data_IF_639493276864
#
_entry.id   IF_639493276864
#
_cell.length_a   1.000
_cell.length_b   1.000
_cell.length_c   1.000
_cell.angle_alpha   90.00
_cell.angle_beta   90.00
_cell.angle_gamma   90.00
#
_symmetry.space_group_name_H-M   'P 1'
#
loop_
_entity.id
_entity.type
_entity.pdbx_description
1 polymer ?
#
# COMPACT_ATOMS: atom_id res chain seq x y z
N UNK A 1 -20.38 -12.05 -18.62
CA UNK A 1 -21.55 -12.96 -18.34
C UNK A 1 -21.14 -13.79 -17.22
N UNK A 2 -22.12 -14.38 -16.25
CA UNK A 2 -21.30 -15.45 -15.23
C UNK A 2 -22.54 -16.35 -14.59
N UNK A 3 -22.33 -17.15 -14.40
CA UNK A 3 -23.47 -17.80 -13.36
C UNK A 3 -23.08 -17.15 -11.58
N UNK A 4 -23.91 -17.13 -10.68
CA UNK A 4 -24.08 -16.55 -9.30
C UNK A 4 -23.80 -18.41 -8.90
N UNK A 5 -22.41 -18.46 -8.40
CA UNK A 5 -22.22 -19.53 -7.76
C UNK A 5 -22.38 -19.82 -6.51
N UNK A 6 -22.25 -18.94 -6.01
CA UNK A 6 -22.45 -19.01 -4.13
C UNK A 6 -23.61 -17.40 -3.64
N UNK A 7 -24.90 -17.63 -3.22
CA UNK A 7 -25.21 -16.59 -2.26
C UNK A 7 -25.53 -16.81 -1.07
N UNK A 8 -24.68 -15.69 -0.14
CA UNK A 8 -24.89 -16.06 0.99
C UNK A 8 -25.87 -15.01 1.94
N UNK A 9 -26.55 -14.10 1.54
CA UNK A 9 -27.52 -13.23 2.07
C UNK A 9 -29.27 -13.92 1.64
N UNK A 10 -30.32 -14.11 2.06
CA UNK A 10 -31.28 -13.88 1.95
C UNK A 10 -31.92 -12.54 1.59
N UNK A 11 -33.38 -13.14 0.64
CA UNK A 11 -33.63 -11.86 -0.06
C UNK A 11 -34.70 -11.37 1.16
N UNK A 12 -34.47 -9.57 1.42
CA UNK A 12 -35.00 -9.09 2.95
C UNK A 12 -34.35 -9.44 4.01
N UNK A 13 -33.02 -9.68 4.14
CA UNK A 13 -32.01 -10.01 4.74
C UNK A 13 -31.20 -8.49 4.96
N UNK A 14 -31.07 -8.13 6.48
CA UNK A 14 -30.32 -6.96 7.09
C UNK A 14 -28.85 -6.99 6.57
N UNK A 15 -27.97 -6.31 6.10
CA UNK A 15 -26.56 -6.54 6.19
C UNK A 15 -25.97 -5.36 6.54
N UNK A 16 -24.89 -5.81 6.61
CA UNK A 16 -23.90 -4.29 7.08
C UNK A 16 -22.73 -4.09 6.18
N UNK A 17 -22.44 -2.66 5.65
CA UNK A 17 -21.49 -1.93 4.92
C UNK A 17 -20.50 -3.08 4.60
N UNK A 18 -19.93 -3.68 3.32
CA UNK A 18 -18.69 -4.60 3.27
C UNK A 18 -19.29 -5.78 3.36
N UNK A 19 -20.10 -5.75 3.28
CA UNK A 19 -20.74 -7.63 3.70
C UNK A 19 -21.02 -8.40 2.83
N UNK A 20 -20.45 -9.58 2.02
CA UNK A 20 -20.30 -10.52 0.68
C UNK A 20 -21.87 -11.16 0.42
N UNK A 21 -22.23 -10.53 0.07
CA UNK A 21 -23.54 -10.87 -0.62
C UNK A 21 -23.97 -12.25 -1.93
N UNK A 22 -23.09 -12.43 -2.27
CA UNK A 22 -22.32 -13.49 -3.37
C UNK A 22 -21.55 -13.40 -4.20
N UNK A 23 -20.98 -14.67 -4.58
CA UNK A 23 -20.03 -14.87 -5.60
C UNK A 23 -20.67 -15.10 -6.79
N UNK A 24 -19.89 -14.40 -8.12
CA UNK A 24 -20.13 -15.09 -9.41
C UNK A 24 -19.05 -16.23 -9.54
N UNK A 25 -19.47 -17.16 -10.28
CA UNK A 25 -18.62 -18.23 -10.69
C UNK A 25 -17.28 -17.89 -11.46
N UNK A 26 -16.57 -18.28 -11.10
CA UNK A 26 -15.12 -18.52 -11.68
C UNK A 26 -13.85 -20.15 -11.71
N UNK A 27 -13.00 -19.72 -11.83
CA UNK A 27 -12.10 -21.11 -11.56
C UNK A 27 -11.55 -21.08 -10.52
N UNK A 28 -11.69 -20.25 -9.40
CA UNK A 28 -11.42 -20.23 -7.93
C UNK A 28 -11.91 -20.55 -7.05
N UNK A 29 -11.69 -21.58 -5.91
CA UNK A 29 -12.59 -22.07 -4.92
C UNK A 29 -12.73 -20.38 -4.36
N UNK A 30 -13.79 -20.11 -4.09
CA UNK A 30 -14.00 -18.86 -2.90
C UNK A 30 -14.20 -19.00 -1.67
N UNK A 31 -13.80 -20.53 -0.85
CA UNK A 31 -13.13 -20.80 0.28
C UNK A 31 -11.61 -20.30 0.33
N UNK A 32 -10.49 -20.57 -0.99
CA UNK A 32 -9.45 -20.59 -0.98
C UNK A 32 -9.25 -19.25 -0.64
N UNK A 33 -9.74 -18.18 -1.81
CA UNK A 33 -9.69 -16.89 -1.90
C UNK A 33 -9.97 -16.40 -0.67
N UNK A 34 -10.78 -16.28 0.33
CA UNK A 34 -11.26 -15.62 1.51
C UNK A 34 -10.46 -16.28 2.53
N UNK A 35 -9.99 -16.81 2.79
CA UNK A 35 -9.01 -17.96 3.34
C UNK A 35 -7.56 -17.14 3.27
N UNK A 36 -6.87 -17.03 1.80
CA UNK A 36 -5.50 -16.20 1.54
C UNK A 36 -6.04 -15.01 1.83
N UNK A 37 -7.10 -13.88 1.66
CA UNK A 37 -7.48 -12.73 1.99
C UNK A 37 -7.32 -12.63 3.67
N UNK A 38 -7.45 -13.63 4.50
CA UNK A 38 -7.41 -13.88 5.81
C UNK A 38 -5.99 -13.54 5.99
N UNK A 39 -5.39 -14.65 5.33
CA UNK A 39 -4.38 -14.52 5.73
C UNK A 39 -3.20 -13.57 5.47
N UNK A 40 -3.54 -13.16 4.49
CA UNK A 40 -2.43 -12.08 4.21
C UNK A 40 -2.64 -10.98 5.10
N UNK A 41 -3.91 -10.53 5.43
CA UNK A 41 -4.24 -9.63 6.18
C UNK A 41 -3.78 -9.69 7.48
N UNK A 42 -3.27 -10.99 8.18
CA UNK A 42 -3.05 -11.48 9.85
C UNK A 42 -1.33 -11.42 9.45
N UNK A 43 -1.00 -11.71 8.56
CA UNK A 43 0.38 -11.58 8.13
C UNK A 43 0.95 -9.96 8.22
N UNK A 44 0.21 -9.51 7.43
CA UNK A 44 0.73 -7.70 7.59
C UNK A 44 0.88 -7.47 9.03
N UNK A 45 -0.50 -7.66 9.48
CA UNK A 45 -0.31 -7.15 11.32
C UNK A 45 1.07 -8.52 11.91
N UNK A 46 1.81 -8.98 11.50
CA UNK A 46 3.02 -9.39 12.26
C UNK A 46 4.25 -8.50 10.89
N UNK A 47 4.09 -7.59 10.74
CA UNK A 47 5.03 -7.03 9.57
C UNK A 47 5.97 -8.04 8.94
N UNK A 48 5.31 -8.71 8.44
CA UNK A 48 5.64 -9.78 7.05
C UNK A 48 6.57 -10.85 7.90
N UNK A 49 6.86 -11.16 8.66
CA UNK A 49 7.77 -12.35 9.19
C UNK A 49 7.62 -13.45 8.30
N UNK A 50 8.85 -13.61 7.76
CA UNK A 50 8.94 -14.97 7.19
C UNK A 50 8.72 -16.42 7.15
N UNK A 51 8.84 -16.61 8.80
CA UNK A 51 8.89 -17.92 9.16
C UNK A 51 7.77 -17.73 9.04
N UNK A 52 6.50 -17.44 9.83
CA UNK A 52 5.55 -17.26 10.06
C UNK A 52 4.75 -17.57 8.28
N UNK A 53 4.86 -16.91 7.23
CA UNK A 53 4.49 -16.72 6.33
C UNK A 53 4.80 -17.67 5.46
N UNK A 54 5.71 -18.55 5.71
CA UNK A 54 6.76 -20.44 5.29
C UNK A 54 4.86 -20.93 5.86
N UNK A 55 4.90 -20.89 6.82
CA UNK A 55 4.26 -22.04 7.58
C UNK A 55 2.84 -21.51 7.10
N UNK A 56 2.40 -20.47 6.89
CA UNK A 56 0.86 -20.05 6.76
C UNK A 56 0.57 -20.26 5.31
N UNK A 57 1.74 -20.33 4.01
CA UNK A 57 1.20 -20.44 2.37
C UNK A 57 2.01 -21.30 2.45
N UNK A 58 2.99 -21.97 2.58
CA UNK A 58 3.71 -23.27 2.08
C UNK A 58 2.85 -24.88 2.49
N UNK A 59 2.91 -25.62 1.70
CA UNK A 59 2.26 -26.71 2.12
C UNK A 59 0.97 -27.28 1.94
N UNK A 60 -0.03 -26.10 2.00
CA UNK A 60 -1.52 -26.21 1.48
C UNK A 60 -1.09 -26.27 -0.36
N UNK A 61 -2.14 -26.96 -0.42
CA UNK A 61 -2.96 -26.97 -2.27
C UNK A 61 -4.09 -25.67 -1.87
N UNK A 62 -3.65 -24.91 -3.45
CA UNK A 62 -4.60 -23.57 -3.43
C UNK A 62 -4.78 -23.95 -4.80
N UNK A 63 -6.77 -23.57 -5.04
CA UNK A 63 -7.45 -23.40 -6.70
C UNK A 63 -7.76 -21.51 -6.45
N UNK A 64 -6.96 -21.15 -6.78
CA UNK A 64 -7.04 -19.37 -6.91
C UNK A 64 -7.33 -19.14 -8.46
N UNK A 65 -7.58 -20.10 -9.29
CA UNK A 65 -7.90 -19.35 -10.40
C UNK A 65 -7.12 -18.25 -11.35
N UNK A 66 -7.70 -17.57 -11.51
CA UNK A 66 -7.35 -16.46 -11.89
C UNK A 66 -5.51 -15.77 -10.83
N UNK A 67 -5.81 -16.08 -9.95
CA UNK A 67 -4.64 -15.21 -8.80
C UNK A 67 -4.09 -16.35 -8.67
N UNK A 68 -3.52 -17.85 -9.52
CA UNK A 68 -2.67 -18.67 -9.33
C UNK A 68 -1.11 -18.22 -9.64
N UNK A 69 -1.33 -17.48 -10.88
CA UNK A 69 -0.27 -16.67 -11.28
C UNK A 69 0.82 -16.01 -10.76
N UNK A 70 0.12 -14.97 -9.90
CA UNK A 70 0.26 -13.97 -8.78
C UNK A 70 0.90 -14.83 -7.25
N UNK A 71 0.22 -15.58 -7.07
CA UNK A 71 0.64 -16.60 -5.68
C UNK A 71 1.55 -17.39 -5.45
N UNK A 72 2.11 -18.08 -7.01
CA UNK A 72 2.97 -18.54 -7.39
C UNK A 72 3.99 -17.75 -7.23
N UNK A 73 4.12 -16.64 -8.07
CA UNK A 73 5.17 -15.69 -7.60
C UNK A 73 5.90 -14.94 -6.54
N UNK A 74 4.57 -15.07 -5.63
CA UNK A 74 4.86 -14.59 -4.38
C UNK A 74 5.62 -15.96 -3.36
N UNK A 75 4.50 -17.13 -3.82
CA UNK A 75 5.94 -18.20 -3.38
C UNK A 75 6.97 -18.80 -3.09
N UNK A 76 7.33 -18.33 -4.46
CA UNK A 76 8.38 -18.34 -4.97
C UNK A 76 9.59 -17.24 -4.34
N UNK A 77 9.21 -16.42 -4.47
CA UNK A 77 9.55 -14.87 -3.65
C UNK A 77 10.42 -14.97 -2.37
N UNK A 78 8.82 -15.83 -1.54
CA UNK A 78 9.16 -16.17 -0.10
C UNK A 78 10.08 -16.91 0.33
N UNK A 79 9.76 -18.09 -0.66
CA UNK A 79 10.85 -19.48 -0.47
C UNK A 79 12.17 -18.76 -0.71
N UNK A 80 12.57 -18.18 -1.60
CA UNK A 80 14.02 -17.62 -1.71
C UNK A 80 14.16 -16.85 -0.39
N UNK A 81 13.31 -15.64 -0.20
CA UNK A 81 13.51 -15.30 1.19
C UNK A 81 13.97 -15.61 2.10
N UNK A 82 13.38 -16.67 2.49
CA UNK A 82 13.47 -18.00 3.94
C UNK A 82 14.85 -18.88 3.79
N UNK A 83 14.95 -18.97 2.30
CA UNK A 83 16.05 -19.85 2.14
C UNK A 83 17.29 -19.28 2.45
N UNK A 84 17.54 -17.89 1.79
CA UNK A 84 18.44 -16.73 2.33
C UNK A 84 18.81 -16.44 3.21
N UNK A 85 17.68 -16.39 4.72
CA UNK A 85 17.79 -16.15 5.99
C UNK A 85 18.01 -17.13 6.82
N UNK A 86 17.66 -18.82 6.20
CA UNK A 86 17.77 -19.92 6.72
C UNK A 86 19.48 -20.23 6.51
N UNK A 87 19.87 -19.79 5.64
CA UNK A 87 21.50 -20.96 5.40
C UNK A 87 22.38 -19.65 6.01
N UNK A 88 21.95 -18.53 6.19
CA UNK A 88 23.15 -17.81 7.19
C UNK A 88 24.36 -17.93 6.52
N UNK A 89 24.48 -17.77 5.43
CA UNK A 89 25.63 -17.79 4.12
C UNK A 89 26.83 -16.63 5.03
N UNK A 90 26.67 -15.61 5.08
CA UNK A 90 27.22 -14.53 5.09
C UNK A 90 27.43 -13.88 5.96
N UNK A 91 26.96 -14.53 7.17
CA UNK A 91 27.73 -14.05 8.68
C UNK A 91 28.49 -15.28 8.82
N UNK A 92 28.21 -16.19 8.36
CA UNK A 92 29.54 -17.68 8.42
C UNK A 92 30.67 -17.19 7.52
N UNK A 93 30.30 -16.60 6.90
CA UNK A 93 31.86 -16.18 5.97
C UNK A 93 32.11 -14.82 6.69
N UNK A 94 32.02 -14.02 6.84
CA UNK A 94 32.01 -12.78 8.02
C UNK A 94 32.54 -13.81 9.58
N UNK A 95 32.55 -14.55 10.06
CA UNK A 95 33.05 -15.21 11.18
C UNK A 95 34.26 -15.94 10.58
N UNK A 96 34.21 -16.50 9.79
CA UNK A 96 35.82 -17.37 9.19
C UNK A 96 36.54 -15.98 8.75
N UNK A 97 36.43 -14.80 7.82
CA UNK A 97 37.12 -13.85 7.78
C UNK A 97 37.61 -13.02 9.19
N UNK A 98 37.19 -12.86 9.90
CA UNK A 98 37.41 -12.56 11.37
C UNK A 98 38.57 -13.03 12.34
N UNK A 99 38.53 -14.33 11.84
CA UNK A 99 39.10 -15.16 12.47
C UNK A 99 40.59 -15.21 11.48
N UNK A 100 40.45 -15.43 10.36
CA UNK A 100 41.78 -14.72 9.84
C UNK A 100 42.40 -13.49 9.88
N UNK A 101 41.76 -12.50 9.98
CA UNK A 101 41.80 -11.23 10.70
C UNK A 101 42.09 -11.08 11.89
N UNK A 102 42.16 -11.93 12.65
CA UNK A 102 42.78 -11.93 14.22
C UNK A 102 44.47 -13.02 14.27
N UNK A 103 44.18 -13.81 12.94
CA UNK A 103 45.43 -14.30 12.67
C UNK A 103 46.45 -13.59 12.12
N UNK A 104 45.92 -12.25 11.20
CA UNK A 104 46.95 -11.70 10.41
C UNK A 104 47.48 -10.87 11.67
N UNK A 105 46.67 -10.29 12.87
CA UNK A 105 46.87 -9.17 13.34
C UNK A 105 47.67 -9.80 14.76
N UNK A 106 47.81 -10.98 14.89
CA UNK A 106 48.51 -11.57 15.44
C UNK A 106 50.23 -11.80 15.21
N UNK A 107 49.99 -12.02 13.23
CA UNK A 107 51.51 -12.19 12.77
C UNK A 107 51.65 -10.74 12.96
N UNK A 108 51.21 -9.30 12.22
CA UNK A 108 51.84 -8.32 12.56
C UNK A 108 52.61 -7.79 13.76
N UNK A 109 52.06 -8.30 15.48
CA UNK A 109 52.45 -8.09 16.42
C UNK A 109 53.59 -8.90 16.34
N UNK A 110 53.97 -9.48 15.91
CA UNK A 110 55.37 -10.61 16.02
C UNK A 110 56.32 -10.24 15.31
N UNK A 111 55.97 -9.68 13.84
CA UNK A 111 56.60 -8.90 12.99
C UNK A 111 57.17 -7.51 14.17
N UNK A 112 56.15 -6.97 13.91
CA UNK A 112 56.53 -5.33 15.56
C UNK A 112 57.66 -5.65 16.41
N UNK A 113 57.38 -6.98 16.74
CA UNK A 113 58.61 -7.35 18.18
C UNK A 113 59.68 -8.00 17.30
N UNK A 114 59.67 -8.71 16.37
CA UNK A 114 61.08 -8.53 15.50
C UNK A 114 61.30 -7.45 15.13
N UNK A 115 61.40 -6.65 14.67
CA UNK A 115 61.49 -5.27 14.26
C UNK A 115 62.30 -4.31 15.50
N UNK A 116 61.78 -4.41 16.52
CA UNK A 116 61.82 -4.19 17.54
C UNK A 116 63.63 -5.11 18.22
N UNK A 117 63.28 -6.09 17.64
CA UNK A 117 64.59 -6.70 18.64
C UNK A 117 65.81 -6.40 17.78
N UNK A 118 65.35 -6.40 16.39
CA UNK A 118 66.64 -6.09 15.41
C UNK A 118 67.25 -4.65 15.44
N UNK A 119 66.25 -3.56 15.34
CA UNK A 119 66.54 -2.29 16.24
C UNK A 119 67.64 -2.13 17.09
N UNK A 120 67.57 -2.87 18.39
CA UNK A 120 68.08 -3.17 19.52
C UNK A 120 69.95 -3.68 19.09
N UNK A 121 69.72 -5.15 18.19
CA UNK A 121 70.82 -5.87 17.37
C UNK A 121 71.76 -4.55 17.12
N UNK A 122 71.34 -3.60 15.77
CA UNK A 122 71.50 -3.08 15.29
C UNK A 122 72.39 -2.02 15.97
N UNK A 123 71.56 -1.07 17.50
CA UNK A 123 72.27 -0.25 18.33
C UNK A 123 73.85 -0.77 19.00
N UNK A 124 73.82 -2.50 18.89
CA UNK A 124 74.73 -2.85 19.77
C UNK A 124 75.84 -3.11 18.64
N UNK A 125 75.45 -3.63 17.30
CA UNK A 125 76.45 -3.31 16.37
C UNK A 125 76.91 -1.82 15.95
N UNK A 126 76.27 -1.53 16.00
CA UNK A 126 77.11 0.51 15.61
C UNK A 126 77.95 0.93 16.49
N UNK A 127 77.39 0.47 18.12
CA UNK A 127 78.92 0.74 19.23
C UNK A 127 80.24 0.28 18.78
N UNK A 128 79.92 -1.37 18.67
CA UNK A 128 80.80 -1.71 18.30
C UNK A 128 81.67 -0.95 17.40
N UNK A 129 81.26 -1.22 16.06
CA UNK A 129 81.76 -0.37 14.87
C UNK A 129 82.56 0.99 15.35
N UNK A 130 81.61 1.50 16.32
CA UNK A 130 82.56 2.85 16.29
C UNK A 130 83.38 3.09 17.41
N UNK A 131 83.31 1.57 18.12
CA UNK A 131 84.59 1.31 19.01
C UNK A 131 85.20 1.04 18.33
N UNK A 132 85.68 -0.15 17.30
CA UNK A 132 86.54 -0.47 16.63
C UNK A 132 87.66 0.24 15.17
N UNK A 133 86.04 1.32 15.08
CA UNK A 133 86.69 2.96 14.26
C UNK A 133 87.96 3.65 15.34
N UNK A 134 88.09 3.58 16.74
CA UNK A 134 88.33 4.54 17.31
C UNK A 134 89.52 3.86 17.36
N UNK A 135 89.51 2.29 17.80
CA UNK A 135 91.22 1.42 17.89
C UNK A 135 91.55 1.48 16.58
N UNK A 136 91.17 1.20 15.18
CA UNK A 136 91.45 1.56 13.79
C UNK A 136 92.50 2.81 14.23
N UNK A 137 91.61 3.93 14.22
CA UNK A 137 92.34 5.11 14.09
C UNK A 137 93.56 5.14 15.08
N UNK A 138 93.79 5.13 15.96
CA UNK A 138 94.77 4.76 17.17
C UNK A 138 95.68 3.79 16.89
N UNK A 139 95.62 3.10 15.77
CA UNK A 139 97.05 1.90 15.07
C UNK A 139 96.78 0.98 16.22
N UNK A 140 95.70 0.30 17.02
CA UNK A 140 95.60 -0.38 18.18
C UNK A 140 94.93 -1.69 17.40
N UNK A 141 94.57 -1.35 15.80
CA UNK A 141 93.12 -2.74 15.29
C UNK A 141 93.98 -2.59 13.81
N UNK A 142 94.17 -4.25 13.67
CA UNK A 142 94.54 -4.20 11.86
C UNK A 142 93.22 -3.96 10.56
N UNK A 143 93.52 -3.78 9.98
CA UNK A 143 92.78 -3.33 8.88
C UNK A 143 91.28 -4.38 8.60
N UNK A 144 92.12 -5.42 8.36
CA UNK A 144 90.99 -6.83 7.82
C UNK A 144 89.78 -6.57 9.38
N UNK A 145 90.27 -6.57 10.50
CA UNK A 145 89.82 -6.72 11.50
C UNK A 145 88.37 -5.54 11.78
N UNK A 146 88.93 -4.22 11.22
CA UNK A 146 87.83 -3.27 10.82
C UNK A 146 87.04 -3.44 9.90
N UNK A 147 87.68 -3.88 8.66
CA UNK A 147 86.32 -4.21 7.68
C UNK A 147 85.62 -5.32 7.91
N UNK A 148 85.87 -6.09 8.44
CA UNK A 148 85.09 -7.04 9.17
C UNK A 148 83.92 -6.91 10.64
N UNK A 149 84.38 -5.68 11.28
CA UNK A 149 83.01 -5.51 11.85
C UNK A 149 82.43 -4.29 11.32
N UNK A 150 82.97 -3.64 10.01
CA UNK A 150 82.18 -2.63 9.09
C UNK A 150 81.15 -3.80 8.14
N UNK A 151 81.56 -4.83 7.95
CA UNK A 151 80.55 -5.79 7.14
C UNK A 151 79.76 -6.58 8.26
N UNK A 152 79.91 -6.48 9.33
CA UNK A 152 78.89 -7.40 10.06
C UNK A 152 77.82 -5.99 10.59
N UNK A 153 78.45 -4.53 11.03
CA UNK A 153 76.90 -3.87 10.67
C UNK A 153 76.29 -3.51 9.63
N UNK A 154 76.95 -3.59 8.37
CA UNK A 154 76.44 -3.44 7.00
C UNK A 154 75.17 -4.88 6.81
N UNK A 155 75.66 -5.79 7.58
CA UNK A 155 74.80 -6.83 7.32
C UNK A 155 73.81 -6.89 8.37
N UNK A 156 73.89 -6.31 9.32
CA UNK A 156 72.41 -5.96 10.39
C UNK A 156 72.09 -5.13 9.73
N UNK A 157 72.17 -3.50 9.40
CA UNK A 157 71.40 -2.76 8.47
C UNK A 157 70.41 -3.31 7.61
N UNK A 158 71.32 -4.83 6.56
CA UNK A 158 70.42 -5.18 5.82
C UNK A 158 68.92 -5.87 6.22
N UNK A 159 69.55 -6.33 7.49
CA UNK A 159 68.51 -7.58 7.96
C UNK A 159 67.87 -6.50 8.52
N UNK A 160 67.72 -5.72 9.14
CA UNK A 160 66.44 -4.39 9.75
C UNK A 160 65.91 -4.26 8.39
N UNK A 161 66.18 -3.81 7.12
CA UNK A 161 65.92 -3.27 6.05
C UNK A 161 64.35 -4.88 5.18
N UNK A 162 64.77 -5.72 5.45
CA UNK A 162 64.33 -7.38 5.19
C UNK A 162 63.23 -7.23 6.14
N UNK A 163 63.46 -7.13 7.52
CA UNK A 163 62.33 -7.31 8.43
C UNK A 163 61.13 -5.94 8.02
N UNK A 164 61.63 -4.87 7.91
CA UNK A 164 60.85 -3.72 7.70
C UNK A 164 60.24 -4.15 6.21
N UNK A 165 60.50 -5.00 5.33
CA UNK A 165 60.00 -5.04 4.11
C UNK A 165 58.75 -6.33 4.53
N UNK A 166 58.98 -6.98 5.27
CA UNK A 166 58.62 -8.13 5.87
C UNK A 166 57.21 -7.39 6.66
N UNK A 167 57.35 -6.63 7.86
CA UNK A 167 56.24 -5.58 8.13
C UNK A 167 55.40 -4.87 7.68
N UNK A 168 55.70 -4.31 6.52
CA UNK A 168 55.39 -3.66 5.54
C UNK A 168 54.09 -4.66 4.51
N UNK A 169 54.26 -5.73 4.58
CA UNK A 169 53.78 -6.66 3.48
C UNK A 169 52.95 -6.95 4.15
N UNK A 170 53.06 -7.25 6.08
CA UNK A 170 51.96 -8.10 6.84
C UNK A 170 50.87 -6.81 7.01
N UNK A 171 51.21 -5.29 7.19
CA UNK A 171 50.23 -4.48 7.25
C UNK A 171 49.35 -3.99 6.10
N UNK A 172 49.78 -4.34 4.82
CA UNK A 172 49.26 -4.42 3.26
C UNK A 172 48.08 -5.51 3.44
N UNK A 173 48.40 -7.00 3.96
CA UNK A 173 47.60 -7.81 3.93
C UNK A 173 46.36 -7.80 5.06
N UNK A 174 46.80 -7.15 5.90
CA UNK A 174 45.41 -6.85 7.02
C UNK A 174 44.80 -6.11 6.38
N UNK A 175 45.20 -4.91 5.49
CA UNK A 175 44.02 -3.95 5.12
C UNK A 175 43.28 -4.35 3.84
N UNK A 176 44.23 -5.46 3.24
CA UNK A 176 43.36 -6.31 2.13
C UNK A 176 42.14 -7.09 2.57
N UNK A 177 42.85 -7.61 3.87
CA UNK A 177 41.50 -8.41 5.03
C UNK A 177 40.43 -7.30 5.45
N UNK A 178 40.37 -6.68 5.63
CA UNK A 178 39.53 -5.52 6.14
C UNK A 178 38.59 -5.47 4.80
N UNK A 179 38.98 -4.67 3.86
CA UNK A 179 38.67 -4.62 2.58
C UNK A 179 37.91 -5.82 2.38
N UNK A 180 38.19 -6.82 2.24
CA UNK A 180 37.36 -7.84 1.56
C UNK A 180 36.10 -7.79 2.99
N UNK A 181 36.49 -8.14 4.12
CA UNK A 181 35.36 -8.18 5.15
C UNK A 181 34.26 -6.81 4.66
N UNK A 182 34.89 -5.69 4.56
CA UNK A 182 33.62 -4.53 3.67
C UNK A 182 32.84 -4.85 2.60
N UNK A 183 33.67 -5.26 1.56
CA UNK A 183 32.70 -6.09 0.49
C UNK A 183 31.86 -7.34 0.81
N UNK A 184 31.83 -7.94 1.68
CA UNK A 184 31.35 -9.41 2.16
C UNK A 184 30.17 -8.32 2.49
N UNK A 185 30.27 -7.83 3.73
CA UNK A 185 28.91 -6.98 4.30
C UNK A 185 28.11 -6.48 3.11
N UNK A 186 28.88 -5.49 2.14
CA UNK A 186 27.87 -4.81 1.43
C UNK A 186 27.34 -5.77 0.83
N UNK A 187 27.72 -6.67 -0.10
CA UNK A 187 27.36 -8.01 -0.43
C UNK A 187 26.14 -8.55 0.01
N UNK A 188 26.00 -8.89 1.20
CA UNK A 188 25.32 -9.28 1.97
C UNK A 188 24.02 -8.43 2.51
N UNK A 189 23.97 -6.92 2.53
CA UNK A 189 23.31 -6.18 3.13
C UNK A 189 22.13 -5.68 1.39
N UNK A 190 23.28 -6.01 0.29
CA UNK A 190 22.48 -5.77 -1.12
C UNK A 190 21.57 -6.69 -1.71
N UNK A 191 21.99 -8.39 -1.18
CA UNK A 191 21.21 -9.24 -1.47
C UNK A 191 20.34 -9.23 -0.83
N UNK A 192 20.22 -8.63 0.57
CA UNK A 192 18.88 -8.95 1.63
C UNK A 192 17.98 -7.93 0.87
N UNK A 193 18.52 -6.59 0.98
CA UNK A 193 17.46 -5.93 0.24
C UNK A 193 16.67 -5.94 -1.01
N UNK A 194 18.03 -6.79 -2.14
CA UNK A 194 17.28 -7.04 -3.30
C UNK A 194 16.20 -8.24 -3.04
N UNK A 195 16.07 -9.56 -1.83
CA UNK A 195 15.00 -10.42 -2.00
C UNK A 195 13.82 -9.74 -1.00
N UNK A 196 14.53 -9.02 -0.22
CA UNK A 196 13.39 -8.22 0.31
C UNK A 196 12.24 -7.19 -0.23
N UNK A 197 13.08 -6.82 -1.28
CA UNK A 197 11.96 -6.24 -1.94
C UNK A 197 11.21 -7.00 -3.09
N UNK A 198 11.86 -8.09 -3.88
CA UNK A 198 10.95 -8.75 -4.80
C UNK A 198 10.02 -9.44 -3.94
N UNK A 199 10.15 -9.66 -2.56
CA UNK A 199 9.47 -10.59 -2.01
C UNK A 199 7.79 -9.24 -1.76
N UNK A 200 8.01 -8.35 -1.20
CA UNK A 200 7.38 -6.97 -1.21
C UNK A 200 6.82 -6.52 -2.50
N UNK A 201 7.45 -6.86 -3.13
CA UNK A 201 6.48 -6.44 -4.74
C UNK A 201 5.69 -7.73 -4.80
N UNK A 202 6.35 -8.71 -4.86
CA UNK A 202 5.47 -9.97 -5.13
C UNK A 202 4.08 -10.19 -4.28
N UNK A 203 4.24 -9.24 -2.70
CA UNK A 203 2.93 -9.44 -1.95
C UNK A 203 2.31 -8.31 -2.94
N UNK A 204 2.48 -6.91 -3.28
CA UNK A 204 2.15 -6.08 -3.53
C UNK A 204 0.99 -6.26 -4.74
N UNK A 205 1.82 -7.94 -5.81
CA UNK A 205 1.18 -7.80 -7.15
C UNK A 205 -0.04 -8.74 -6.91
N UNK A 206 0.05 -10.04 -5.65
CA UNK A 206 -1.10 -10.62 -5.52
C UNK A 206 -1.82 -10.10 -4.88
N UNK A 207 -2.14 -8.59 -3.44
CA UNK A 207 -2.79 -7.75 -2.91
C UNK A 207 -3.29 -7.03 -4.28
N UNK A 208 -3.07 -6.78 -4.88
CA UNK A 208 -3.47 -5.52 -6.48
C UNK A 208 -4.68 -6.75 -7.60
N UNK A 209 -4.14 -7.63 -7.42
CA UNK A 209 -4.76 -8.90 -8.45
C UNK A 209 -6.38 -9.23 -7.17
N UNK A 210 -6.05 -9.84 -6.21
CA UNK A 210 -6.65 -10.12 -5.19
C UNK A 210 -7.97 -9.09 -4.98
N UNK A 211 -7.88 -7.65 -5.19
CA UNK A 211 -8.36 -6.58 -5.17
C UNK A 211 -9.44 -6.59 -6.23
N UNK A 212 -8.59 -6.65 -7.39
CA UNK A 212 -9.31 -6.85 -9.12
C UNK A 212 -10.08 -8.00 -8.81
N UNK A 213 -10.00 -9.15 -8.56
CA UNK A 213 -10.53 -10.31 -8.44
C UNK A 213 -12.06 -10.05 -7.70
N UNK A 214 -11.95 -9.45 -6.52
CA UNK A 214 -12.85 -9.14 -5.52
C UNK A 214 -14.22 -8.12 -6.18
N UNK A 215 -13.21 -7.43 -7.26
CA UNK A 215 -13.86 -6.33 -8.03
C UNK A 215 -14.92 -6.70 -9.05
N UNK A 216 -13.88 -8.00 -9.06
CA UNK A 216 -15.44 -8.67 -10.79
C UNK A 216 -15.84 -9.47 -10.12
N UNK A 217 -15.95 -10.19 -9.06
CA UNK A 217 -16.37 -11.70 -8.99
C UNK A 217 -17.47 -11.83 -7.94
N UNK A 218 -16.87 -10.44 -6.47
CA UNK A 218 -17.62 -10.58 -5.46
C UNK A 218 -18.31 -9.60 -5.64
N UNK A 219 -19.90 -9.71 -5.04
CA UNK A 219 -20.91 -8.96 -5.09
C UNK A 219 -20.71 -8.69 -3.62
N UNK A 220 -20.51 -7.17 -3.24
CA UNK A 220 -20.80 -6.67 -1.60
C UNK A 220 -21.48 -5.46 -1.63
N UNK A 221 -22.28 -5.28 -0.21
CA UNK A 221 -23.52 -4.26 0.06
C UNK A 221 -22.15 -2.93 0.27
N UNK A 222 -22.56 -2.27 -0.15
CA UNK A 222 -21.96 -0.58 -0.04
C UNK A 222 -22.23 -0.24 0.74
N UNK A 223 -23.41 -0.21 1.61
CA UNK A 223 -24.21 0.52 2.59
C UNK A 223 -24.52 -0.66 3.50
N UNK A 224 -24.77 -0.28 4.89
CA UNK A 224 -25.61 -0.86 5.81
C UNK A 224 -27.40 -0.66 5.49
N UNK A 225 -28.17 -1.97 5.22
CA UNK A 225 -29.50 -2.07 4.94
C UNK A 225 -30.37 -3.02 4.63
N UNK A 226 -31.23 -3.43 3.86
CA UNK A 226 -31.81 -4.58 3.78
C UNK A 226 -32.01 -5.06 2.05
N UNK A 227 -31.38 -5.79 1.83
CA UNK A 227 -31.30 -6.57 0.53
C UNK A 227 -32.26 -7.00 -0.30
N UNK A 228 -32.45 -6.42 -0.97
CA UNK A 228 -34.00 -6.78 -1.82
C UNK A 228 -32.92 -7.55 -4.10
N UNK A 229 -33.62 -8.79 -4.08
CA UNK A 229 -33.04 -9.66 -5.11
C UNK A 229 -33.78 -9.17 -6.24
N UNK A 230 -33.49 -8.21 -7.18
CA UNK A 230 -34.13 -8.02 -8.74
C UNK A 230 -34.51 -9.22 -9.61
N UNK A 231 -33.04 -9.26 -9.93
CA UNK A 231 -33.25 -10.21 -11.46
C UNK A 231 -32.97 -11.72 -11.01
N UNK A 232 -32.08 -12.00 -10.14
CA UNK A 232 -31.38 -13.45 -9.70
C UNK A 232 -32.27 -13.59 -8.37
N UNK A 233 -32.89 -15.20 -8.23
CA UNK A 233 -33.68 -15.64 -6.98
C UNK A 233 -33.19 -16.88 -6.19
N UNK A 234 -32.58 -17.96 -7.08
CA UNK A 234 -31.34 -18.76 -6.94
C UNK A 234 -30.07 -18.99 -7.02
N UNK A 235 -29.48 -20.02 -6.47
CA UNK A 235 -27.69 -20.48 -7.08
C UNK A 235 -28.24 -20.57 -8.47
N UNK A 236 -26.83 -20.88 -9.09
CA UNK A 236 -26.15 -21.53 -10.63
C UNK A 236 -27.20 -20.45 -12.01
N UNK A 237 -27.59 -19.21 -11.03
CA UNK A 237 -28.58 -18.31 -12.33
C UNK A 237 -27.59 -17.33 -13.02
N UNK A 238 -27.94 -17.59 -14.45
CA UNK A 238 -26.59 -16.27 -15.10
C UNK A 238 -26.85 -15.08 -14.88
N UNK A 239 -25.95 -14.77 -14.66
CA UNK A 239 -25.87 -13.05 -14.81
C UNK A 239 -25.35 -12.13 -16.07
N UNK A 240 -25.88 -10.91 -16.18
CA UNK A 240 -25.19 -9.86 -17.38
C UNK A 240 -24.41 -9.02 -16.48
N UNK A 241 -23.50 -8.73 -17.65
CA UNK A 241 -22.52 -7.46 -17.07
C UNK A 241 -23.32 -6.30 -17.37
N UNK A 242 -23.62 -5.50 -16.11
CA UNK A 242 -24.20 -4.41 -15.80
C UNK A 242 -25.71 -4.43 -14.96
N UNK A 243 -26.39 -5.78 -15.23
CA UNK A 243 -27.37 -6.16 -14.61
C UNK A 243 -27.45 -6.41 -12.93
N UNK A 244 -28.39 -5.53 -12.75
CA UNK A 244 -28.59 -5.05 -11.39
C UNK A 244 -28.94 -6.62 -10.53
N UNK A 245 -28.79 -7.05 -9.71
CA UNK A 245 -28.40 -8.53 -8.96
C UNK A 245 -29.44 -7.98 -7.82
N UNK A 246 -28.83 -6.89 -7.17
CA UNK A 246 -29.45 -6.47 -5.66
C UNK A 246 -29.09 -5.21 -5.59
N UNK A 247 -30.45 -4.59 -5.06
CA UNK A 247 -30.86 -3.40 -4.43
C UNK A 247 -30.59 -3.20 -2.74
N UNK A 248 -29.99 -2.31 -2.04
CA UNK A 248 -29.64 -2.14 -0.93
C UNK A 248 -30.44 -1.31 -0.57
N UNK A 249 -31.67 -1.04 -0.01
CA UNK A 249 -32.25 -0.04 1.09
C UNK A 249 -31.71 0.37 2.03
N UNK A 250 -30.84 1.35 2.15
CA UNK A 250 -29.89 1.80 3.22
C UNK A 250 -31.16 2.01 4.59
N UNK A 251 -31.01 1.37 5.86
CA UNK A 251 -31.56 1.63 6.92
C UNK A 251 -31.62 2.84 7.38
N UNK A 252 -31.35 3.70 7.27
CA UNK A 252 -30.21 5.14 7.49
C UNK A 252 -31.19 6.11 7.06
N UNK A 253 -32.63 6.01 6.56
CA UNK A 253 -33.23 6.71 5.69
C UNK A 253 -33.78 7.71 6.16
N UNK A 254 -33.04 8.68 7.13
CA UNK A 254 -33.46 10.09 7.97
C UNK A 254 -33.69 11.32 6.77
N UNK A 255 -33.43 10.96 6.01
CA UNK A 255 -33.88 12.54 4.82
C UNK A 255 -33.97 12.15 3.72
N UNK A 256 -35.62 12.10 3.42
CA UNK A 256 -36.00 11.69 1.86
C UNK A 256 -35.38 13.06 1.52
N UNK A 257 -35.12 12.82 0.07
CA UNK A 257 -34.73 14.17 -1.10
C UNK A 257 -35.44 13.84 -1.79
N UNK A 258 -36.27 14.98 -2.51
CA UNK A 258 -37.40 14.95 -3.90
C UNK A 258 -36.10 15.40 -4.41
N UNK A 259 -36.12 14.95 -6.09
CA UNK A 259 -35.08 15.75 -7.01
C UNK A 259 -36.63 15.85 -7.99
N UNK A 260 -36.33 16.83 -8.72
CA UNK A 260 -38.06 17.34 -9.52
C UNK A 260 -36.97 18.27 -10.99
N UNK A 261 -37.25 17.61 -12.03
CA UNK A 261 -36.93 18.02 -13.68
C UNK A 261 -37.86 19.45 -13.98
N UNK A 262 -37.21 20.73 -13.83
CA UNK A 262 -37.93 22.13 -13.98
C UNK A 262 -37.69 21.81 -15.37
N UNK A 263 -38.79 22.31 -16.56
CA UNK A 263 -38.35 22.64 -17.83
C UNK A 263 -37.73 24.28 -17.85
N UNK A 264 -36.95 24.51 -18.63
CA UNK A 264 -36.07 26.06 -18.89
C UNK A 264 -36.86 26.80 -18.89
N UNK A 265 -38.97 26.81 -19.53
CA UNK A 265 -39.96 28.03 -19.73
C UNK A 265 -40.08 27.69 -18.37
N UNK A 266 -39.83 29.07 -17.83
CA UNK A 266 -40.40 29.52 -16.46
C UNK A 266 -39.42 29.69 -15.21
N UNK A 267 -38.23 28.81 -15.30
CA UNK A 267 -37.25 28.36 -14.18
C UNK A 267 -36.54 29.67 -13.49
N UNK A 268 -36.51 31.22 -14.41
CA UNK A 268 -35.97 32.35 -13.48
C UNK A 268 -36.75 32.89 -12.69
N UNK A 269 -37.93 32.36 -12.56
CA UNK A 269 -38.96 32.04 -11.59
C UNK A 269 -38.91 31.66 -9.99
N UNK A 270 -37.69 30.36 -10.68
CA UNK A 270 -37.94 29.90 -9.23
C UNK A 270 -36.84 30.09 -8.27
N UNK A 271 -36.93 29.97 -7.09
CA UNK A 271 -35.90 30.43 -6.00
C UNK A 271 -35.68 29.35 -4.93
N UNK A 272 -34.19 29.41 -4.21
CA UNK A 272 -34.64 28.50 -3.29
C UNK A 272 -35.27 29.06 -2.25
N UNK A 273 -35.69 28.15 -1.09
CA UNK A 273 -36.61 28.46 -0.34
C UNK A 273 -38.18 28.25 -0.26
N UNK A 274 -38.12 28.22 -1.67
CA UNK A 274 -40.00 28.30 -2.51
C UNK A 274 -40.85 27.19 -2.01
N UNK A 275 -41.88 27.16 -1.42
CA UNK A 275 -42.66 26.65 -1.32
C UNK A 275 -42.90 25.46 -2.19
N UNK A 276 -43.07 23.66 -2.13
CA UNK A 276 -43.63 23.03 -3.09
C UNK A 276 -44.27 21.90 -2.49
N UNK A 277 -45.51 22.03 -3.58
CA UNK A 277 -46.49 20.70 -3.27
C UNK A 277 -46.62 19.31 -3.78
N UNK A 278 -46.07 18.50 -3.57
CA UNK A 278 -45.88 17.34 -4.28
C UNK A 278 -46.96 16.38 -3.84
N UNK A 279 -47.46 16.06 -5.36
CA UNK A 279 -48.13 14.94 -5.85
C UNK A 279 -47.80 13.42 -6.30
N UNK A 280 -48.13 12.70 -5.67
CA UNK A 280 -47.38 11.71 -5.83
C UNK A 280 -48.46 10.65 -6.39
N UNK A 281 -48.00 9.72 -7.67
CA UNK A 281 -48.79 9.14 -8.65
C UNK A 281 -49.26 7.87 -7.61
N UNK A 282 -49.02 7.61 -7.37
CA UNK A 282 -49.25 6.15 -6.03
C UNK A 282 -50.21 6.19 -4.94
N UNK A 283 -50.05 7.46 -4.97
CA UNK A 283 -51.34 7.83 -3.39
C UNK A 283 -52.21 9.27 -4.08
N UNK A 284 -53.39 9.18 -4.89
CA UNK A 284 -54.46 9.86 -5.50
C UNK A 284 -54.56 11.01 -4.20
N UNK A 285 -54.33 12.00 -5.14
CA UNK A 285 -53.98 13.85 -4.01
C UNK A 285 -55.69 13.65 -3.72
N UNK A 286 -56.25 13.46 -4.05
CA UNK A 286 -58.24 13.63 -3.79
C UNK A 286 -58.23 12.87 -2.34
N UNK A 287 -57.02 11.35 -1.72
CA UNK A 287 -57.82 11.07 -0.90
C UNK A 287 -56.34 10.91 0.16
N UNK A 288 -55.58 11.06 -0.50
CA UNK A 288 -53.96 11.33 0.48
C UNK A 288 -53.41 12.65 0.59
N UNK A 289 -53.94 13.50 -0.46
CA UNK A 289 -53.40 14.78 -0.33
C UNK A 289 -52.01 15.38 -1.13
N UNK A 290 -51.28 16.35 -0.72
CA UNK A 290 -49.62 16.40 -1.24
C UNK A 290 -48.56 16.60 -0.24
N UNK A 291 -47.95 15.96 -0.37
CA UNK A 291 -46.58 16.12 0.40
C UNK A 291 -46.09 17.70 0.69
N UNK A 292 -45.78 18.32 1.54
CA UNK A 292 -45.05 19.73 1.60
C UNK A 292 -43.38 19.43 1.64
N UNK A 293 -42.98 20.32 0.34
CA UNK A 293 -41.46 20.80 0.74
C UNK A 293 -41.48 22.17 0.30
N UNK A 294 -39.83 21.98 0.62
CA UNK A 294 -39.17 23.75 -0.02
C UNK A 294 -38.01 23.22 -0.84
N UNK A 295 -37.60 23.76 -1.90
CA UNK A 295 -36.49 23.94 -2.71
C UNK A 295 -35.54 24.38 -1.71
N UNK A 296 -34.30 23.23 -1.82
CA UNK A 296 -32.92 23.38 -0.88
C UNK A 296 -31.85 23.60 -2.20
N UNK A 297 -32.06 23.41 -3.52
CA UNK A 297 -30.97 23.98 -4.34
C UNK A 297 -31.72 24.09 -5.71
N UNK A 298 -31.19 24.56 -6.82
CA UNK A 298 -31.16 24.44 -8.41
C UNK A 298 -30.05 23.95 -9.52
N UNK A 299 -29.97 23.31 -9.63
CA UNK A 299 -28.16 22.98 -10.50
C UNK A 299 -28.37 24.13 -11.35
N UNK A 300 -26.90 24.43 -11.29
CA UNK A 300 -26.88 25.40 -12.27
C UNK A 300 -26.37 25.28 -14.02
N UNK A 301 -26.77 24.30 -14.07
CA UNK A 301 -26.46 24.13 -16.13
C UNK A 301 -27.55 23.16 -16.20
N UNK A 302 -28.41 23.16 -17.17
CA UNK A 302 -29.55 21.96 -17.46
C UNK A 302 -29.15 20.76 -17.48
N UNK A 303 -29.53 19.66 -17.76
CA UNK A 303 -29.47 18.22 -18.65
C UNK A 303 -29.32 18.74 -20.23
N UNK A 304 -29.24 17.58 -20.62
CA UNK A 304 -28.82 17.46 -22.01
C UNK A 304 -29.95 17.56 -22.44
N UNK A 305 -31.31 17.02 -21.89
CA UNK A 305 -32.91 17.30 -22.11
C UNK A 305 -33.27 18.56 -21.92
N UNK A 306 -32.54 19.81 -21.34
CA UNK A 306 -32.72 21.16 -21.30
C UNK A 306 -33.91 21.21 -20.48
N UNK A 307 -33.23 20.66 -19.18
CA UNK A 307 -34.33 20.86 -18.19
C UNK A 307 -33.04 20.91 -16.54
N UNK A 308 -34.01 22.24 -15.62
CA UNK A 308 -32.80 22.11 -14.39
C UNK A 308 -33.43 21.08 -13.35
N UNK A 309 -32.30 20.46 -12.99
CA UNK A 309 -32.44 19.59 -11.27
C UNK A 309 -32.71 20.65 -10.39
N UNK A 310 -33.92 20.56 -9.69
CA UNK A 310 -34.21 20.60 -8.47
C UNK A 310 -34.08 19.80 -7.06
N UNK A 311 -33.49 20.07 -6.16
CA UNK A 311 -33.70 19.22 -5.29
C UNK A 311 -34.35 19.63 -3.96
N UNK A 312 -35.46 19.14 -3.31
CA UNK A 312 -36.50 19.59 -2.97
C UNK A 312 -36.31 18.60 -1.06
N UNK A 313 -36.59 19.51 -0.23
CA UNK A 313 -36.36 18.98 1.16
C UNK A 313 -37.54 18.99 1.46
N UNK A 314 -37.84 18.18 2.28
CA UNK A 314 -39.15 17.28 2.85
C UNK A 314 -39.17 17.34 4.98
N UNK A 315 -39.52 19.32 5.13
CA UNK A 315 -38.83 19.42 6.68
C UNK A 315 -39.75 18.30 7.21
N UNK A 316 -41.57 18.11 7.08
CA UNK A 316 -42.37 16.97 7.69
C UNK A 316 -42.12 15.55 7.24
N UNK A 317 -41.43 15.67 6.78
CA UNK A 317 -41.17 14.20 6.08
C UNK A 317 -42.05 13.65 5.34
N UNK A 318 -42.18 12.69 5.39
CA UNK A 318 -43.23 11.75 4.13
C UNK A 318 -44.92 12.28 4.59
N UNK A 319 -45.13 13.36 5.53
CA UNK A 319 -46.57 13.90 6.02
C UNK A 319 -47.13 14.40 4.83
N UNK A 320 -47.97 14.29 4.71
CA UNK A 320 -49.24 15.04 4.14
C UNK A 320 -49.94 15.91 4.36
N UNK A 321 -50.69 16.76 3.88
CA UNK A 321 -51.34 18.06 4.42
C UNK A 321 -52.60 17.45 5.15
N UNK A 322 -53.38 16.28 4.69
CA UNK A 322 -54.34 15.76 5.75
C UNK A 322 -53.50 14.75 7.03
N UNK A 323 -52.52 15.05 7.27
CA UNK A 323 -51.66 14.36 8.16
C UNK A 323 -51.58 12.82 8.43
N UNK A 324 -51.93 12.09 6.97
CA UNK A 324 -51.03 11.13 6.64
C UNK A 324 -49.56 10.85 6.69
N UNK A 325 -49.08 10.00 7.11
CA UNK A 325 -47.65 9.45 7.02
C UNK A 325 -47.87 8.77 6.18
N UNK A 326 -46.70 9.03 4.54
CA UNK A 326 -46.53 7.85 4.07
C UNK A 326 -45.42 6.93 4.53
N UNK A 327 -45.17 5.78 3.90
CA UNK A 327 -44.20 4.80 4.35
C UNK A 327 -42.93 4.94 3.03
N UNK A 328 -41.65 5.15 3.16
CA UNK A 328 -40.27 5.58 2.57
C UNK A 328 -39.98 4.57 2.29
N UNK A 329 -40.91 3.49 1.32
CA UNK A 329 -40.20 2.19 1.32
C UNK A 329 -40.19 1.61 0.07
N UNK A 330 -39.96 2.56 -0.75
CA UNK A 330 -39.31 2.46 -2.86
C UNK A 330 -39.32 4.18 -3.14
N UNK A 331 -38.64 4.14 -4.26
CA UNK A 331 -38.79 5.47 -5.17
C UNK A 331 -40.04 6.12 -5.47
N UNK A 332 -40.62 6.92 -5.03
CA UNK A 332 -41.68 7.55 -5.31
C UNK A 332 -42.17 8.35 -6.45
N UNK A 333 -42.76 8.54 -7.90
CA UNK A 333 -42.65 9.37 -8.57
C UNK A 333 -44.57 10.34 -8.64
N UNK A 334 -43.81 11.53 -8.85
CA UNK A 334 -44.92 12.31 -8.54
C UNK A 334 -44.67 13.69 -9.83
N UNK A 335 -45.61 14.48 -9.25
CA UNK A 335 -45.62 15.98 -9.54
C UNK A 335 -45.50 16.71 -8.53
N UNK A 336 -44.30 17.89 -9.11
CA UNK A 336 -43.62 19.19 -8.12
C UNK A 336 -44.08 19.91 -8.35
N UNK A 337 -45.54 20.99 -7.46
CA UNK A 337 -45.96 22.59 -8.15
C UNK A 337 -45.12 23.21 -7.05
N UNK A 338 -44.50 24.04 -7.76
CA UNK A 338 -43.27 25.16 -7.00
C UNK A 338 -44.40 26.45 -6.85
N UNK A 339 -44.49 26.45 -5.59
CA UNK A 339 -45.20 28.22 -5.45
C UNK A 339 -44.43 29.09 -5.68
N UNK A 340 -44.63 30.14 -6.45
CA UNK A 340 -43.80 30.86 -7.16
C UNK A 340 -44.11 32.40 -6.56
N UNK A 341 -45.50 32.70 -5.94
CA UNK A 341 -45.23 33.54 -5.13
C UNK A 341 -47.08 34.12 -5.07
N UNK A 342 -47.20 34.59 -3.87
CA UNK A 342 -48.55 34.91 -3.62
C UNK A 342 -48.59 36.39 -3.84
N UNK A 343 -49.46 36.41 -5.34
CA UNK A 343 -49.84 37.35 -5.58
C UNK A 343 -51.69 37.53 -5.16
N UNK A 344 -51.63 39.18 -5.26
CA UNK A 344 -52.79 39.12 -4.18
C UNK A 344 -54.05 39.49 -5.91
N UNK A 345 -55.08 38.60 -6.12
CA UNK A 345 -55.76 38.77 -6.89
C UNK A 345 -56.28 40.02 -7.63
N UNK A 346 -56.12 41.32 -6.94
CA UNK A 346 -56.10 42.27 -7.46
C UNK A 346 -55.01 43.18 -8.63
N UNK A 347 -53.60 42.31 -8.33
CA UNK A 347 -52.42 42.56 -9.41
C UNK A 347 -52.58 41.52 -9.97
N UNK A 348 -53.16 40.33 -10.05
CA UNK A 348 -53.34 39.29 -11.34
C UNK A 348 -54.68 40.04 -12.35
N UNK A 349 -55.60 40.71 -11.74
CA UNK A 349 -56.24 41.13 -12.81
C UNK A 349 -55.86 42.77 -13.41
N UNK A 350 -55.06 43.33 -12.61
CA UNK A 350 -54.33 44.75 -13.42
C UNK A 350 -53.18 44.47 -14.01
N UNK A 351 -52.15 43.46 -14.09
CA UNK A 351 -51.23 43.01 -14.88
C UNK A 351 -51.38 43.06 -15.96
N UNK A 352 -52.03 42.53 -17.09
CA UNK A 352 -52.56 43.03 -18.33
C UNK A 352 -52.68 44.40 -18.94
N UNK A 353 -53.85 45.07 -18.21
CA UNK A 353 -53.40 46.37 -18.08
C UNK A 353 -52.42 47.48 -17.84
N UNK A 354 -51.28 47.13 -17.75
CA UNK A 354 -49.97 47.34 -17.48
C UNK A 354 -48.94 47.41 -18.41
N UNK A 355 -49.49 46.31 -18.68
CA UNK A 355 -48.49 46.06 -20.08
C UNK A 355 -48.75 46.59 -21.14
N UNK A 356 -50.26 46.98 -21.07
CA UNK A 356 -50.63 47.81 -22.32
C UNK A 356 -50.17 49.34 -22.31
N UNK A 357 -49.92 50.10 -20.98
CA UNK A 357 -49.55 51.17 -20.52
C UNK A 357 -48.44 51.43 -20.46
N UNK A 358 -47.33 50.55 -20.70
CA UNK A 358 -45.84 50.35 -21.15
C UNK A 358 -45.15 50.22 -22.29
N UNK A 359 -46.11 49.84 -23.19
CA UNK A 359 -45.99 49.37 -24.70
C UNK A 359 -46.14 51.14 -25.62
N UNK A 360 -46.76 52.12 -25.36
CA UNK A 360 -46.94 53.71 -24.96
C UNK A 360 -46.12 54.47 -24.77
N UNK A 361 -44.93 53.97 -24.22
CA UNK A 361 -43.42 54.66 -24.11
C UNK A 361 -42.51 53.89 -24.63
#
# INVERSE_FOLDING_TARGET
TGKLDTLYVKNGSSVEADTDLGVIGNAACSEDVRLLKKWMKAWETQDYDWQKGVELFIGRRWQLGELQSAFAAFITSLTEYARFMELDYYARKLCFQEKQLGGQRSYLRLAEREYELIDKDIKLAESMYIRDSILYVRKAMIAAEFEESGSRYLQSLRSKEEVRMSLLQAEMQLVQHEENMLDIRKQAYDEEQSRRTDLKNAIGQLAAQLSAWEHSYLLKSPVRGKVTFMTVWSRNQNVKAGETVFTIQPSDSSRVLGKALLPLQGSGKVHVGQRVHIRLNNYPDQEFGYVKGQVASISPAPTEEGMYIVEITLPDGMQTNYGKQLPVSRELKGTADIILADKNVLERLLAPLRKVVEYEK
#
